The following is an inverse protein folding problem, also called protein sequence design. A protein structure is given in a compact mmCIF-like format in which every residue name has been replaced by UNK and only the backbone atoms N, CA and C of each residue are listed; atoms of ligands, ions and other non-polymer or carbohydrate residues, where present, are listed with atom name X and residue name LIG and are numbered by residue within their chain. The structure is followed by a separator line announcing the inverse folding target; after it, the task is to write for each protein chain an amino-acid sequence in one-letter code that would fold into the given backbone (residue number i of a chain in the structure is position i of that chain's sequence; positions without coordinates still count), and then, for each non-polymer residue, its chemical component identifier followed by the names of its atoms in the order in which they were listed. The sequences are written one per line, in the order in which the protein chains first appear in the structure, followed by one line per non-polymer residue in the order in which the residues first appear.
data_IF_037869013287
#
_entry.id   IF_037869013287
#
_cell.length_a   1.000
_cell.length_b   1.000
_cell.length_c   1.000
_cell.angle_alpha   90.00
_cell.angle_beta   90.00
_cell.angle_gamma   90.00
#
_symmetry.space_group_name_H-M   'P 1'
#
loop_
_entity.id
_entity.type
_entity.pdbx_description
1 polymer ?
#
# COMPACT_ATOMS: atom_id res chain seq x y z
N UNK A 1 5.59 14.11 25.42
CA UNK A 1 4.73 13.36 26.63
C UNK A 1 3.73 12.90 26.25
N UNK A 2 3.37 11.94 25.87
CA UNK A 2 1.94 11.04 25.59
C UNK A 2 1.50 11.04 27.03
N UNK A 3 0.41 11.58 27.26
CA UNK A 3 -0.16 11.21 28.37
C UNK A 3 -1.60 9.93 27.75
N UNK A 4 -1.29 8.76 28.79
CA UNK A 4 -2.37 7.76 28.48
C UNK A 4 -3.65 8.43 29.68
N UNK A 5 -4.63 8.79 29.15
CA UNK A 5 -5.49 8.73 30.44
C UNK A 5 -6.54 7.83 30.05
N UNK A 6 -6.83 6.36 30.07
CA UNK A 6 -8.24 5.70 30.56
C UNK A 6 -8.82 6.35 31.82
N UNK A 7 -9.84 6.98 31.12
CA UNK A 7 -11.33 7.01 31.81
C UNK A 7 -11.91 5.76 31.88
N UNK A 8 -12.31 5.66 33.11
CA UNK A 8 -13.59 4.86 33.00
C UNK A 8 -15.09 5.54 32.61
N UNK A 9 -15.53 4.99 31.68
CA UNK A 9 -16.51 5.61 31.00
C UNK A 9 -18.09 5.59 31.95
N UNK A 10 -18.65 6.53 31.17
CA UNK A 10 -20.31 6.83 31.20
C UNK A 10 -21.41 5.66 30.44
N UNK A 11 -21.77 4.77 30.96
CA UNK A 11 -22.53 3.84 30.80
C UNK A 11 -22.84 3.84 29.35
N UNK A 12 -23.23 4.91 28.46
CA UNK A 12 -23.93 5.36 27.23
C UNK A 12 -22.67 5.48 26.48
N UNK A 13 -21.49 4.66 26.20
CA UNK A 13 -20.40 4.47 25.50
C UNK A 13 -19.86 3.20 24.53
N UNK A 14 -20.94 2.33 24.63
CA UNK A 14 -20.58 0.73 25.07
C UNK A 14 -19.84 0.31 23.43
N UNK A 15 -19.82 1.13 22.61
CA UNK A 15 -19.81 0.11 21.01
C UNK A 15 -18.42 1.35 20.25
N UNK A 16 -17.80 1.88 20.74
CA UNK A 16 -16.73 2.28 20.07
C UNK A 16 -15.34 1.70 21.09
N UNK A 17 -15.17 0.45 21.14
CA UNK A 17 -14.20 -0.50 22.07
C UNK A 17 -12.84 0.32 22.30
N UNK A 18 -12.50 1.19 21.51
CA UNK A 18 -10.90 2.25 22.17
C UNK A 18 -10.79 3.63 21.01
N UNK A 19 -11.27 4.59 21.90
CA UNK A 19 -10.77 5.91 21.68
C UNK A 19 -9.69 6.73 22.87
N UNK A 20 -8.69 6.93 21.31
CA UNK A 20 -7.34 7.42 21.52
C UNK A 20 -7.61 9.38 21.72
N UNK A 21 -6.90 9.73 22.69
CA UNK A 21 -6.53 11.06 22.68
C UNK A 21 -5.12 11.33 22.23
N UNK A 22 -4.83 11.78 21.93
CA UNK A 22 -3.22 12.41 20.86
C UNK A 22 -3.36 13.85 21.17
N UNK A 23 -2.83 14.64 22.65
CA UNK A 23 -2.53 15.99 22.67
C UNK A 23 -1.30 16.09 21.99
N UNK A 24 -1.49 17.22 20.87
CA UNK A 24 0.08 17.65 20.41
C UNK A 24 0.17 19.18 20.31
N UNK A 25 2.11 19.15 21.52
CA UNK A 25 2.40 20.05 21.61
C UNK A 25 3.23 21.19 20.47
N UNK A 26 4.13 22.03 20.76
CA UNK A 26 4.99 22.32 20.04
C UNK A 26 6.38 21.69 20.02
N UNK A 27 7.49 21.51 18.91
CA UNK A 27 8.76 20.99 19.50
C UNK A 27 9.71 22.00 19.00
N UNK A 28 10.59 21.88 20.18
CA UNK A 28 11.76 22.65 20.38
C UNK A 28 12.94 22.07 18.84
N UNK A 29 12.98 23.40 18.11
CA UNK A 29 13.61 22.90 16.67
C UNK A 29 15.36 22.98 17.09
N UNK A 30 15.48 21.50 16.09
CA UNK A 30 17.12 22.24 16.22
C UNK A 30 17.25 21.80 14.33
N UNK A 31 17.49 22.44 13.71
CA UNK A 31 17.29 22.31 12.04
C UNK A 31 18.52 21.33 11.84
N UNK A 32 18.46 20.32 11.42
CA UNK A 32 19.52 19.19 10.55
C UNK A 32 19.13 18.61 9.44
N UNK A 33 19.24 18.68 8.60
CA UNK A 33 18.92 18.31 7.07
C UNK A 33 18.57 16.52 7.53
N UNK A 34 17.54 16.33 7.35
CA UNK A 34 17.44 14.44 7.19
C UNK A 34 16.35 13.94 6.86
N UNK A 35 16.72 13.95 5.23
CA UNK A 35 15.80 13.31 4.70
C UNK A 35 14.63 11.72 5.44
N UNK A 36 13.75 12.07 5.48
CA UNK A 36 12.58 11.01 5.71
C UNK A 36 11.09 11.35 4.59
N UNK A 37 11.23 10.87 3.48
CA UNK A 37 10.81 10.65 2.54
C UNK A 37 10.74 8.91 2.35
N UNK A 38 9.66 7.77 2.82
CA UNK A 38 9.86 6.70 2.68
C UNK A 38 10.04 6.38 0.77
N UNK A 39 10.91 7.57 0.36
CA UNK A 39 11.37 7.26 -0.93
C UNK A 39 12.36 8.01 -1.30
N UNK A 40 13.01 7.79 0.03
CA UNK A 40 14.26 9.21 -0.59
C UNK A 40 15.48 8.77 -1.14
N UNK A 41 15.41 7.56 -1.86
CA UNK A 41 16.15 7.42 -3.16
C UNK A 41 15.37 6.56 -4.16
N UNK A 42 14.23 6.63 -4.46
CA UNK A 42 13.86 5.88 -5.59
C UNK A 42 13.96 6.29 -6.47
N UNK A 43 15.01 5.61 -7.51
CA UNK A 43 15.51 6.01 -9.17
C UNK A 43 14.49 5.42 -9.63
N UNK A 44 13.42 4.35 -9.48
CA UNK A 44 12.60 4.18 -10.84
C UNK A 44 11.40 3.77 -9.79
N UNK A 45 10.06 4.02 -10.79
CA UNK A 45 8.75 3.42 -10.50
C UNK A 45 8.61 1.88 -10.79
N UNK A 46 9.18 1.53 -11.52
CA UNK A 46 9.08 -0.13 -12.05
C UNK A 46 10.43 -0.68 -11.73
N UNK A 47 10.48 -1.92 -11.42
CA UNK A 47 11.69 -2.73 -11.47
C UNK A 47 10.96 -4.06 -12.54
N UNK A 48 11.22 -4.41 -13.56
CA UNK A 48 10.77 -5.18 -14.50
C UNK A 48 11.63 -6.73 -14.38
N UNK A 49 11.29 -7.62 -13.90
CA UNK A 49 12.00 -8.93 -13.19
C UNK A 49 11.35 -9.82 -14.66
N UNK A 50 12.43 -10.69 -15.56
CA UNK A 50 11.77 -11.60 -16.64
C UNK A 50 13.09 -12.33 -16.71
N UNK A 51 12.93 -13.50 -17.61
CA UNK A 51 13.59 -14.68 -18.05
C UNK A 51 14.30 -13.96 -19.18
N UNK A 52 15.50 -13.44 -19.39
CA UNK A 52 15.85 -13.14 -20.48
C UNK A 52 16.46 -12.96 -22.05
N UNK A 53 16.69 -15.14 -22.02
CA UNK A 53 17.24 -16.20 -22.54
C UNK A 53 16.47 -15.70 -24.02
N UNK A 54 14.78 -15.89 -24.32
CA UNK A 54 13.90 -15.98 -24.87
C UNK A 54 12.77 -14.98 -25.43
N UNK A 55 12.88 -13.85 -23.86
CA UNK A 55 11.93 -13.00 -24.50
C UNK A 55 11.76 -11.50 -24.40
N UNK A 56 13.19 -11.09 -24.87
CA UNK A 56 13.87 -9.59 -25.07
C UNK A 56 13.17 -9.10 -26.31
N UNK A 57 13.02 -10.13 -27.05
CA UNK A 57 12.48 -9.62 -28.48
C UNK A 57 10.84 -9.60 -28.46
N UNK A 58 9.83 -10.12 -27.52
CA UNK A 58 8.50 -10.60 -27.71
C UNK A 58 8.28 -9.66 -26.28
N UNK A 59 7.26 -10.17 -26.06
CA UNK A 59 5.82 -9.18 -24.87
C UNK A 59 6.83 -8.76 -24.22
N UNK A 60 7.81 -9.05 -23.52
CA UNK A 60 8.60 -8.30 -22.41
C UNK A 60 9.04 -6.60 -22.61
N UNK A 61 9.59 -6.43 -24.13
CA UNK A 61 9.89 -5.54 -24.70
C UNK A 61 8.72 -4.63 -25.08
N UNK A 62 7.80 -5.14 -25.37
CA UNK A 62 6.67 -4.40 -25.64
C UNK A 62 5.84 -3.63 -24.17
N UNK A 63 6.10 -4.73 -23.11
CA UNK A 63 5.47 -4.36 -21.92
C UNK A 63 6.68 -3.29 -21.56
N UNK A 64 7.99 -3.42 -21.47
CA UNK A 64 8.91 -2.44 -21.29
C UNK A 64 8.59 -0.63 -21.99
N UNK A 65 8.45 -0.97 -23.34
CA UNK A 65 7.91 0.26 -24.49
C UNK A 65 6.94 0.87 -24.05
N UNK A 66 6.14 0.31 -23.39
CA UNK A 66 4.64 0.92 -23.34
C UNK A 66 4.66 1.24 -21.92
N UNK A 67 5.26 0.70 -20.87
CA UNK A 67 5.67 1.24 -19.69
C UNK A 67 6.38 2.87 -20.03
N UNK A 68 7.12 2.34 -20.70
CA UNK A 68 8.31 4.19 -20.96
C UNK A 68 7.30 5.31 -21.52
N UNK A 69 6.44 4.51 -22.97
CA UNK A 69 5.67 5.63 -23.58
C UNK A 69 4.73 6.14 -22.30
N UNK A 70 4.25 5.20 -21.68
CA UNK A 70 3.26 5.88 -20.35
C UNK A 70 3.62 6.90 -19.67
N UNK A 71 5.23 7.29 -19.79
CA UNK A 71 6.34 7.95 -18.85
C UNK A 71 6.49 7.52 -17.25
N UNK A 72 6.73 6.05 -17.36
CA UNK A 72 6.92 5.03 -16.08
C UNK A 72 8.32 5.09 -16.30
N UNK A 73 9.04 5.65 -15.42
CA UNK A 73 10.73 5.11 -15.36
C UNK A 73 10.27 4.03 -15.00
N UNK A 74 10.78 2.74 -15.94
CA UNK A 74 11.01 1.49 -15.48
C UNK A 74 12.59 0.84 -15.42
N UNK A 75 12.66 -0.03 -14.08
CA UNK A 75 14.48 -0.02 -14.62
C UNK A 75 14.41 -1.92 -15.35
N UNK A 76 14.71 -1.99 -16.52
CA UNK A 76 14.39 -3.79 -16.44
C UNK A 76 15.60 -4.20 -16.43
N UNK A 77 15.20 -5.42 -15.85
CA UNK A 77 16.50 -6.42 -15.70
C UNK A 77 16.88 -7.36 -16.91
N UNK A 78 18.67 -8.29 -16.88
CA UNK A 78 19.11 -8.44 -17.61
C UNK A 78 19.75 -9.46 -17.47
N UNK A 79 19.16 -11.14 -17.08
CA UNK A 79 20.04 -11.95 -16.91
C UNK A 79 21.00 -12.46 -17.44
N UNK A 80 21.20 -12.21 -18.77
CA UNK A 80 22.01 -12.37 -19.74
C UNK A 80 23.43 -12.04 -19.49
N UNK A 81 23.53 -10.66 -18.95
CA UNK A 81 24.81 -10.33 -19.05
C UNK A 81 25.92 -10.67 -17.90
N UNK A 82 26.79 -11.51 -18.46
CA UNK A 82 27.62 -12.42 -17.42
C UNK A 82 28.58 -11.27 -16.14
N UNK A 83 27.56 -11.45 -14.88
CA UNK A 83 27.43 -10.11 -13.66
C UNK A 83 28.42 -10.37 -13.03
N UNK A 84 29.54 -9.53 -13.04
CA UNK A 84 30.43 -9.04 -11.86
C UNK A 84 29.54 -8.61 -10.41
N UNK A 85 30.38 -9.04 -9.49
CA UNK A 85 30.01 -8.62 -8.00
C UNK A 85 29.38 -7.12 -8.13
N UNK A 86 29.64 -6.25 -8.56
CA UNK A 86 29.48 -4.29 -8.75
C UNK A 86 27.91 -4.79 -9.64
N UNK A 87 26.97 -5.51 -10.47
CA UNK A 87 26.21 -5.64 -11.14
C UNK A 87 25.05 -6.02 -10.18
N UNK A 88 25.38 -7.07 -8.99
CA UNK A 88 24.26 -7.78 -8.31
C UNK A 88 23.93 -6.60 -7.15
N UNK A 89 24.80 -5.77 -6.78
CA UNK A 89 24.61 -5.00 -5.99
C UNK A 89 23.83 -3.31 -6.58
N UNK A 90 24.33 -3.15 -7.89
CA UNK A 90 22.86 -2.34 -9.08
C UNK A 90 22.17 -2.89 -9.28
N UNK A 91 21.76 -3.99 -8.94
CA UNK A 91 20.41 -4.83 -8.84
C UNK A 91 19.39 -4.99 -8.04
N UNK A 92 20.47 -5.24 -6.42
CA UNK A 92 19.45 -5.26 -5.57
C UNK A 92 18.97 -3.45 -5.26
N UNK A 93 20.16 -2.96 -5.52
CA UNK A 93 19.59 -1.04 -5.48
C UNK A 93 18.83 -1.00 -5.80
N UNK A 94 18.25 -1.56 -7.43
CA UNK A 94 17.23 -0.98 -8.22
C UNK A 94 15.86 -1.91 -7.65
N UNK A 95 15.94 -2.91 -7.22
CA UNK A 95 15.02 -3.39 -6.22
C UNK A 95 14.29 -2.91 -5.13
N UNK A 96 15.43 -2.23 -4.21
CA UNK A 96 15.34 -1.77 -3.30
C UNK A 96 14.53 0.13 -3.30
N UNK A 97 14.77 0.63 -4.49
CA UNK A 97 14.54 1.82 -4.57
C UNK A 97 13.38 1.73 -6.34
N UNK A 98 12.93 0.78 -6.40
CA UNK A 98 11.84 0.62 -7.06
C UNK A 98 10.27 0.54 -5.89
N UNK A 99 9.27 1.45 -6.64
CA UNK A 99 8.06 1.38 -5.96
C UNK A 99 7.02 0.01 -6.19
N UNK A 100 6.90 -0.61 -7.44
CA UNK A 100 6.58 -1.53 -7.79
C UNK A 100 7.51 -2.58 -8.59
N UNK A 101 7.64 -3.81 -8.28
CA UNK A 101 7.98 -4.93 -8.37
C UNK A 101 6.98 -5.96 -9.87
N UNK A 102 7.26 -5.92 -10.84
CA UNK A 102 6.42 -6.27 -11.71
C UNK A 102 7.27 -7.92 -12.02
N UNK A 103 6.66 -8.93 -12.07
CA UNK A 103 7.37 -10.18 -12.24
C UNK A 103 6.72 -10.82 -13.33
N UNK A 104 6.83 -11.54 -14.39
CA UNK A 104 6.48 -11.91 -15.59
C UNK A 104 7.00 -13.51 -15.47
N UNK A 105 6.16 -14.21 -14.91
CA UNK A 105 6.51 -15.82 -15.42
C UNK A 105 6.33 -16.20 -16.86
N UNK A 106 6.90 -17.02 -17.50
CA UNK A 106 7.19 -17.67 -18.63
C UNK A 106 7.37 -19.57 -18.01
N UNK A 107 6.78 -20.20 -19.07
CA UNK A 107 7.00 -21.87 -18.54
C UNK A 107 8.47 -21.74 -18.10
N UNK A 108 9.69 -21.75 -18.75
CA UNK A 108 10.85 -21.54 -17.92
C UNK A 108 11.37 -20.74 -16.97
N UNK A 109 11.06 -19.39 -16.60
CA UNK A 109 11.33 -19.21 -15.83
C UNK A 109 12.19 -19.50 -14.86
N UNK A 110 11.91 -20.77 -13.93
CA UNK A 110 12.23 -21.23 -13.18
C UNK A 110 13.68 -22.27 -13.50
N UNK A 111 14.20 -22.09 -14.62
CA UNK A 111 15.33 -22.73 -15.20
C UNK A 111 16.47 -21.91 -14.68
N UNK A 112 16.33 -20.43 -14.70
CA UNK A 112 17.54 -19.45 -14.58
C UNK A 112 17.18 -19.44 -12.83
N UNK A 113 18.61 -19.50 -12.96
CA UNK A 113 18.65 -19.22 -11.01
C UNK A 113 18.56 -18.03 -10.43
N UNK A 114 18.95 -17.36 -11.42
CA UNK A 114 19.25 -15.71 -11.08
C UNK A 114 17.27 -15.09 -11.13
N UNK A 115 16.63 -15.74 -12.31
CA UNK A 115 15.21 -14.76 -11.50
C UNK A 115 14.67 -15.99 -10.46
N UNK A 116 14.94 -16.57 -10.19
CA UNK A 116 14.61 -17.32 -8.38
C UNK A 116 15.56 -16.52 -7.69
N UNK A 117 16.72 -16.43 -7.65
CA UNK A 117 17.42 -15.51 -6.74
C UNK A 117 16.74 -13.52 -6.34
N UNK A 118 16.40 -13.49 -7.78
CA UNK A 118 15.95 -11.80 -7.86
C UNK A 118 14.57 -12.23 -7.05
N UNK A 119 13.66 -12.66 -7.54
CA UNK A 119 11.89 -13.43 -6.35
C UNK A 119 12.57 -13.23 -5.67
N UNK A 120 13.11 -14.00 -4.69
CA UNK A 120 13.79 -13.87 -3.34
C UNK A 120 13.64 -12.46 -3.06
N UNK A 121 14.59 -11.69 -3.71
CA UNK A 121 14.85 -10.70 -2.83
C UNK A 121 14.02 -9.74 -3.28
N UNK A 122 12.87 -9.76 -4.08
CA UNK A 122 11.73 -9.00 -4.23
C UNK A 122 10.45 -9.41 -2.86
N UNK A 123 10.43 -10.93 -2.62
CA UNK A 123 9.61 -11.41 -2.10
C UNK A 123 10.39 -10.81 -0.20
N UNK A 124 11.72 -11.03 -0.12
CA UNK A 124 11.90 -10.28 0.93
C UNK A 124 11.78 -8.32 1.27
N UNK A 125 12.04 -8.29 0.34
CA UNK A 125 11.36 -6.80 0.12
C UNK A 125 10.19 -6.42 0.55
N UNK A 126 9.11 -7.11 -0.16
CA UNK A 126 8.02 -7.42 0.10
C UNK A 126 7.28 -7.43 1.23
N UNK A 127 8.28 -8.38 2.49
CA UNK A 127 7.57 -8.73 3.79
C UNK A 127 8.22 -7.72 4.68
N UNK A 128 9.30 -6.95 4.60
CA UNK A 128 10.26 -5.78 5.34
C UNK A 128 9.34 -4.48 4.95
N UNK A 129 9.48 -4.54 3.65
CA UNK A 129 8.87 -2.86 3.40
C UNK A 129 7.41 -2.89 2.46
N UNK A 130 6.97 -1.42 2.20
CA UNK A 130 5.68 -1.31 1.88
C UNK A 130 5.81 -1.45 0.40
N UNK A 131 6.84 -2.72 -0.35
CA UNK A 131 6.99 -2.64 -1.96
C UNK A 131 5.58 -3.35 -2.30
N UNK A 132 5.21 -2.52 -3.61
CA UNK A 132 3.81 -3.19 -4.68
C UNK A 132 4.30 -4.70 -5.87
N UNK A 133 4.22 -5.57 -5.14
CA UNK A 133 4.77 -7.32 -6.65
C UNK A 133 3.41 -7.35 -7.28
N UNK A 134 3.62 -7.57 -8.70
CA UNK A 134 3.05 -7.46 -9.36
C UNK A 134 3.11 -8.76 -10.20
N UNK A 135 2.69 -10.11 -9.94
CA UNK A 135 3.20 -11.25 -10.79
C UNK A 135 2.31 -10.82 -12.38
N UNK A 136 2.68 -10.84 -12.98
CA UNK A 136 2.18 -10.99 -14.67
C UNK A 136 2.62 -13.00 -15.20
N UNK A 137 1.41 -13.59 -15.24
CA UNK A 137 1.25 -14.76 -16.45
C UNK A 137 1.17 -14.84 -17.31
N UNK A 138 2.24 -14.71 -18.12
CA UNK A 138 2.70 -14.69 -19.27
C UNK A 138 1.75 -16.02 -20.49
N UNK A 139 2.34 -17.35 -20.37
CA UNK A 139 2.22 -18.28 -20.87
C UNK A 139 2.14 -19.80 -19.87
N UNK A 140 1.99 -19.45 -18.34
CA UNK A 140 2.40 -20.37 -17.11
C UNK A 140 0.92 -19.49 -16.26
N UNK A 141 0.61 -20.66 -15.96
CA UNK A 141 -0.98 -20.66 -14.92
C UNK A 141 -0.24 -20.89 -13.68
N UNK A 142 -0.81 -20.03 -13.18
CA UNK A 142 -0.61 -19.21 -11.70
C UNK A 142 -0.51 -20.50 -10.58
N UNK A 143 -1.10 -21.48 -10.73
CA UNK A 143 -1.52 -22.96 -10.00
C UNK A 143 0.55 -24.16 -10.16
N UNK A 144 1.18 -23.71 -11.38
CA UNK A 144 2.25 -24.58 -11.66
C UNK A 144 3.20 -23.57 -10.92
N UNK A 145 2.88 -22.35 -11.21
CA UNK A 145 4.35 -21.67 -10.28
C UNK A 145 4.08 -22.08 -8.44
N UNK A 146 2.88 -21.59 -8.26
CA UNK A 146 2.59 -21.80 -6.83
C UNK A 146 2.92 -23.11 -5.97
N UNK A 147 2.51 -23.96 -6.66
CA UNK A 147 2.79 -25.71 -6.24
C UNK A 147 3.82 -26.31 -7.04
N UNK A 148 4.71 -25.25 -7.71
CA UNK A 148 5.81 -25.83 -8.64
C UNK A 148 5.91 -27.45 -9.75
N UNK A 149 4.58 -27.26 -10.03
CA UNK A 149 4.44 -28.22 -11.18
C UNK A 149 4.32 -28.13 -12.60
N UNK A 150 4.56 -29.46 -13.05
CA UNK A 150 5.21 -28.25 -14.89
C UNK A 150 6.35 -28.61 -15.33
N UNK A 151 6.57 -27.65 -15.89
CA UNK A 151 8.09 -26.96 -15.90
C UNK A 151 8.42 -26.58 -15.18
N UNK A 152 8.11 -26.10 -14.19
CA UNK A 152 8.69 -25.86 -12.73
C UNK A 152 9.27 -26.38 -11.78
N UNK A 153 8.42 -27.59 -11.77
CA UNK A 153 8.87 -28.91 -11.15
C UNK A 153 10.45 -30.05 -12.15
N UNK A 154 10.42 -29.77 -13.25
CA UNK A 154 11.70 -30.05 -14.29
C UNK A 154 12.52 -29.53 -13.77
N UNK A 155 12.46 -27.93 -13.65
CA UNK A 155 13.97 -27.01 -13.41
C UNK A 155 14.26 -27.48 -12.17
N UNK A 156 13.30 -27.58 -11.12
CA UNK A 156 13.64 -28.11 -9.76
C UNK A 156 14.26 -29.08 -9.32
N UNK A 157 14.26 -29.87 -10.66
CA UNK A 157 14.82 -31.71 -10.21
C UNK A 157 16.67 -31.36 -10.75
N UNK A 158 16.78 -30.18 -11.97
CA UNK A 158 17.87 -29.69 -12.46
C UNK A 158 18.75 -28.83 -11.17
N UNK A 159 17.90 -28.33 -10.91
CA UNK A 159 18.24 -27.64 -9.56
C UNK A 159 18.77 -28.39 -8.47
N UNK A 160 18.12 -29.19 -7.99
CA UNK A 160 18.36 -30.02 -7.07
C UNK A 160 19.70 -31.26 -7.44
N UNK A 161 19.74 -31.26 -8.53
CA UNK A 161 21.30 -32.46 -8.60
C UNK A 161 22.05 -31.58 -8.76
N UNK A 162 22.10 -30.03 -9.43
CA UNK A 162 23.50 -29.07 -9.73
C UNK A 162 23.92 -29.03 -8.38
N UNK A 163 22.91 -28.74 -7.09
CA UNK A 163 23.04 -27.86 -6.06
C UNK A 163 22.96 -28.46 -4.50
N UNK A 164 23.22 -29.93 -4.71
CA UNK A 164 23.24 -30.96 -3.03
C UNK A 164 23.12 -29.87 -1.77
N UNK A 165 24.34 -29.48 -2.34
CA UNK A 165 24.97 -28.22 -0.71
C UNK A 165 23.85 -27.41 -0.76
N UNK A 166 23.41 -26.55 -1.89
CA UNK A 166 22.81 -25.13 -1.33
C UNK A 166 21.29 -25.68 -1.32
N UNK A 167 20.67 -26.29 -0.26
CA UNK A 167 19.42 -26.86 0.17
C UNK A 167 18.15 -25.96 0.29
N UNK A 168 19.07 -24.78 1.38
CA UNK A 168 18.48 -23.86 2.03
C UNK A 168 18.21 -22.97 0.96
N UNK A 169 18.98 -22.77 -0.22
CA UNK A 169 18.56 -21.45 -1.15
C UNK A 169 17.10 -22.30 -2.14
N UNK A 170 17.51 -23.25 -2.44
CA UNK A 170 16.03 -23.87 -3.07
C UNK A 170 14.96 -23.94 -2.31
N UNK A 171 15.25 -24.36 -1.01
CA UNK A 171 13.85 -24.21 -0.08
C UNK A 171 13.57 -22.62 -0.05
N UNK A 172 14.36 -21.53 -0.29
CA UNK A 172 14.06 -19.94 -0.04
C UNK A 172 12.96 -19.87 -1.52
N UNK A 173 13.80 -20.45 -2.81
CA UNK A 173 13.29 -20.16 -4.32
C UNK A 173 11.68 -20.81 -4.32
N UNK A 174 11.33 -22.33 -3.31
CA UNK A 174 9.95 -22.93 -3.45
C UNK A 174 9.29 -21.66 -2.66
N UNK A 175 9.30 -21.09 -1.82
CA UNK A 175 8.66 -20.42 -0.47
C UNK A 175 8.12 -19.07 -1.10
N UNK A 176 8.92 -18.37 -2.01
CA UNK A 176 9.04 -17.48 -3.02
C UNK A 176 7.94 -17.47 -3.57
N UNK A 177 7.97 -18.32 -5.00
CA UNK A 177 7.54 -19.15 -5.93
C UNK A 177 5.63 -19.14 -5.47
N UNK A 178 5.54 -19.83 -4.22
CA UNK A 178 4.40 -19.84 -3.53
C UNK A 178 3.60 -18.74 -2.92
N UNK A 179 4.69 -17.87 -2.62
CA UNK A 179 4.04 -16.61 -1.99
C UNK A 179 3.81 -15.90 -2.94
N UNK A 180 4.45 -15.39 -3.68
CA UNK A 180 4.33 -14.72 -5.29
C UNK A 180 2.57 -15.34 -5.82
N UNK A 181 2.80 -16.68 -6.51
CA UNK A 181 1.75 -16.96 -6.81
C UNK A 181 0.67 -16.79 -6.04
N UNK A 182 0.29 -17.05 -4.80
CA UNK A 182 -1.03 -16.59 -3.70
C UNK A 182 -1.10 -15.00 -4.02
N UNK A 183 -0.28 -13.97 -4.84
CA UNK A 183 -0.96 -12.83 -4.97
C UNK A 183 -1.64 -12.18 -6.09
N UNK A 184 -2.59 -11.41 -5.76
CA UNK A 184 -3.41 -11.18 -7.13
C UNK A 184 -2.58 -10.50 -8.19
N UNK A 185 -2.57 -11.46 -9.41
CA UNK A 185 -1.52 -10.88 -10.43
C UNK A 185 -2.42 -11.09 -11.64
N UNK A 186 -1.97 -10.98 -12.88
CA UNK A 186 -2.18 -10.31 -14.47
C UNK A 186 -1.98 -11.99 -14.61
N UNK A 187 -3.21 -12.65 -15.92
CA UNK A 187 -3.04 -14.05 -16.82
C UNK A 187 -3.20 -13.49 -17.63
N UNK A 188 -2.77 -14.07 -19.19
CA UNK A 188 -2.87 -13.68 -20.45
C UNK A 188 -4.09 -14.62 -20.82
N UNK A 189 -4.15 -16.00 -21.13
CA UNK A 189 -5.11 -16.83 -21.19
C UNK A 189 -4.49 -16.79 -22.72
N UNK A 190 -6.03 -16.96 -23.11
CA UNK A 190 -6.40 -16.79 -24.91
C UNK A 190 -6.30 -15.68 -25.30
N UNK A 191 -6.63 -14.24 -24.38
CA UNK A 191 -6.19 -13.10 -24.84
C UNK A 191 -5.04 -12.40 -25.74
N UNK A 192 -5.41 -11.40 -25.91
CA UNK A 192 -4.62 -10.78 -27.21
C UNK A 192 -3.54 -9.33 -26.39
N UNK A 193 -2.42 -10.26 -26.65
CA UNK A 193 -0.90 -9.56 -26.21
C UNK A 193 -1.01 -8.07 -25.69
N UNK A 194 -1.26 -7.47 -26.61
CA UNK A 194 -1.45 -5.85 -26.86
C UNK A 194 -2.61 -5.48 -26.30
N UNK A 195 -3.23 -6.30 -25.90
CA UNK A 195 -4.62 -5.53 -24.71
C UNK A 195 -4.00 -5.95 -23.24
N UNK A 196 -3.18 -6.70 -23.06
CA UNK A 196 -2.83 -7.20 -22.15
C UNK A 196 -1.88 -6.08 -21.37
N UNK A 197 -0.94 -6.10 -22.34
CA UNK A 197 0.17 -4.86 -21.95
C UNK A 197 -0.66 -3.23 -21.56
N UNK A 198 -1.41 -3.13 -22.61
CA UNK A 198 -2.46 -1.86 -22.08
C UNK A 198 -2.36 -2.00 -20.86
N UNK A 199 -3.56 -3.33 -20.44
CA UNK A 199 -4.02 -3.60 -19.25
C UNK A 199 -3.30 -3.50 -18.51
N UNK A 200 -2.12 -3.90 -18.12
CA UNK A 200 -0.81 -4.04 -17.15
C UNK A 200 -0.51 -2.63 -17.01
N UNK A 201 -0.19 -1.77 -18.06
CA UNK A 201 0.17 -0.13 -18.00
C UNK A 201 -0.86 0.45 -16.72
N UNK A 202 -1.45 0.59 -17.48
CA UNK A 202 -3.13 0.80 -16.89
C UNK A 202 -3.41 0.73 -15.48
N UNK A 203 -3.33 -0.62 -14.30
CA UNK A 203 -2.96 -1.16 -13.69
C UNK A 203 -1.79 -0.51 -12.94
N UNK A 204 -0.81 -0.27 -13.53
CA UNK A 204 0.53 0.12 -12.86
C UNK A 204 0.42 1.37 -12.86
N UNK A 205 -0.22 2.16 -13.58
CA UNK A 205 -0.07 3.59 -13.17
C UNK A 205 -1.06 4.12 -12.43
N UNK A 206 -2.48 3.58 -12.02
CA UNK A 206 -3.16 3.47 -11.27
C UNK A 206 -2.38 3.45 -9.61
N UNK A 207 -1.98 2.27 -10.03
CA UNK A 207 -1.15 2.04 -8.68
C UNK A 207 -0.31 3.34 -7.80
N UNK A 208 0.46 3.69 -9.17
CA UNK A 208 1.46 4.86 -8.58
C UNK A 208 1.13 5.86 -8.90
N UNK A 209 -0.46 6.51 -9.24
CA UNK A 209 -1.14 7.41 -9.08
C UNK A 209 -1.88 7.56 -7.96
N UNK A 210 -2.15 6.55 -6.54
CA UNK A 210 -2.42 6.74 -5.86
C UNK A 210 -2.03 7.85 -5.00
N UNK A 211 -2.86 8.87 -4.49
CA UNK A 211 -2.81 10.34 -4.55
C UNK A 211 -1.91 10.30 -3.08
N UNK A 212 -0.48 10.71 -2.73
CA UNK A 212 0.43 10.68 -2.10
C UNK A 212 -0.38 12.35 -1.39
N UNK A 213 -0.27 12.37 -0.06
CA UNK A 213 -0.40 14.16 0.25
C UNK A 213 0.81 14.16 0.24
N UNK A 214 1.34 15.49 -0.03
CA UNK A 214 2.26 16.54 0.13
C UNK A 214 2.44 16.45 1.88
N UNK A 215 3.71 16.51 2.34
CA UNK A 215 4.49 16.38 3.57
C UNK A 215 5.54 17.04 3.82
N UNK A 216 5.57 17.91 4.33
CA UNK A 216 6.80 19.33 4.12
C UNK A 216 7.90 18.52 5.05
N UNK A 217 9.03 18.42 4.42
CA UNK A 217 10.59 17.25 4.18
C UNK A 217 10.93 18.05 5.95
N UNK A 218 10.47 19.10 6.25
CA UNK A 218 11.06 19.94 7.93
C UNK A 218 9.95 19.51 9.07
N UNK A 219 9.48 18.35 8.82
CA UNK A 219 8.83 17.72 9.51
C UNK A 219 9.19 16.83 10.61
N UNK A 220 10.07 17.48 11.51
CA UNK A 220 11.14 16.62 12.60
C UNK A 220 10.43 16.67 14.01
N UNK A 221 10.68 15.69 14.61
CA UNK A 221 10.98 15.30 16.06
C UNK A 221 9.94 14.77 16.27
N UNK A 222 8.70 14.02 15.39
CA UNK A 222 7.44 13.86 15.82
C UNK A 222 7.32 12.29 15.01
N UNK A 223 8.08 11.84 14.52
CA UNK A 223 8.19 10.31 14.04
C UNK A 223 8.24 9.25 15.44
N UNK A 224 8.65 9.74 16.54
CA UNK A 224 7.85 8.71 17.67
C UNK A 224 6.42 8.57 17.54
N UNK A 225 5.76 10.01 17.43
CA UNK A 225 4.04 9.90 17.51
C UNK A 225 3.17 9.19 16.22
N UNK A 226 3.92 9.65 15.16
CA UNK A 226 4.27 8.61 13.21
C UNK A 226 3.84 7.18 13.99
N UNK A 227 5.05 6.66 14.52
CA UNK A 227 5.64 5.35 14.99
C UNK A 227 4.54 4.63 15.67
N UNK A 228 4.19 5.41 16.77
CA UNK A 228 2.87 5.02 17.70
C UNK A 228 1.98 4.86 17.10
N UNK A 229 1.23 5.84 16.54
CA UNK A 229 0.00 5.74 15.36
C UNK A 229 -0.18 4.60 14.17
N UNK A 230 1.05 4.99 13.73
CA UNK A 230 1.61 3.00 12.76
C UNK A 230 1.41 2.25 13.18
N UNK A 231 1.78 1.76 14.62
CA UNK A 231 1.80 0.94 15.48
C UNK A 231 -0.18 0.33 15.97
N UNK A 232 -0.28 1.22 16.00
CA UNK A 232 -1.75 1.20 16.27
C UNK A 232 -2.56 0.79 15.34
N UNK A 233 -2.05 1.58 14.22
CA UNK A 233 -2.75 1.02 13.01
C UNK A 233 -2.55 -0.68 12.74
N UNK A 234 -1.70 -1.27 13.18
CA UNK A 234 -1.14 -2.65 12.81
C UNK A 234 -0.97 -3.32 14.04
N UNK A 235 -1.80 -2.84 14.89
CA UNK A 235 -2.30 -3.80 16.27
C UNK A 235 -3.30 -4.90 15.37
N UNK A 236 -3.23 -6.56 15.73
CA UNK A 236 -3.72 -7.24 15.23
C UNK A 236 -5.56 -7.19 16.13
N UNK A 237 -5.66 -6.36 16.94
CA UNK A 237 -7.05 -5.54 17.23
C UNK A 237 -8.13 -5.57 16.19
N UNK A 238 -9.08 -6.99 15.92
CA UNK A 238 -10.28 -6.41 15.31
C UNK A 238 -11.75 -5.84 15.07
N UNK A 239 -11.12 -4.91 16.39
CA UNK A 239 -12.02 -3.78 16.66
C UNK A 239 -11.71 -2.53 16.11
N UNK A 240 -12.86 -1.82 15.43
CA UNK A 240 -13.06 -0.61 14.64
C UNK A 240 -12.47 0.31 16.17
N UNK A 241 -11.26 1.18 15.84
CA UNK A 241 -10.57 2.67 16.61
C UNK A 241 -10.58 3.91 15.91
N UNK A 242 -10.67 4.70 16.65
CA UNK A 242 -10.38 6.12 16.66
C UNK A 242 -9.33 6.36 17.44
N UNK A 243 -8.00 7.72 16.37
CA UNK A 243 -7.21 8.38 17.27
C UNK A 243 -7.81 9.60 17.40
N UNK A 244 -7.45 10.63 17.83
CA UNK A 244 -7.76 12.15 17.77
C UNK A 244 -6.60 12.79 18.30
N UNK A 245 -6.36 13.27 17.03
CA UNK A 245 -5.46 14.57 17.06
C UNK A 245 -5.59 15.84 17.26
N UNK A 246 -5.23 16.11 18.59
CA UNK A 246 -5.57 17.49 19.18
C UNK A 246 -4.70 18.47 19.89
N UNK A 247 -5.16 19.67 19.68
CA UNK A 247 -3.90 20.64 19.56
C UNK A 247 -4.23 22.25 18.72
N UNK A 248 -3.37 22.70 19.03
CA UNK A 248 -3.21 24.44 18.84
C UNK A 248 -3.45 24.03 16.78
N UNK A 249 -4.00 25.79 16.54
CA UNK A 249 -3.22 25.62 14.99
C UNK A 249 -2.20 25.69 14.51
N UNK A 250 -1.96 25.63 13.45
CA UNK A 250 -0.16 25.61 12.98
C UNK A 250 0.82 24.62 13.51
N UNK A 251 0.08 23.75 14.76
CA UNK A 251 1.17 22.51 15.35
C UNK A 251 1.59 21.87 14.69
N UNK A 252 1.06 21.39 12.85
CA UNK A 252 1.45 20.05 12.34
C UNK A 252 0.23 18.93 12.43
N UNK A 253 -0.57 19.34 13.08
CA UNK A 253 -2.18 17.52 12.97
C UNK A 253 -2.45 17.26 11.81
N UNK A 254 -2.75 17.91 10.89
CA UNK A 254 -2.71 17.74 9.64
C UNK A 254 -1.86 16.95 8.77
N UNK A 255 -0.26 17.00 9.30
CA UNK A 255 1.06 16.91 8.93
C UNK A 255 0.87 15.49 9.27
N UNK A 256 1.09 15.26 10.54
CA UNK A 256 0.92 14.08 10.79
C UNK A 256 -0.60 12.97 10.00
N UNK A 257 -1.63 13.18 10.41
CA UNK A 257 -2.18 12.50 9.42
C UNK A 257 -2.08 12.10 8.34
N UNK A 258 -1.39 13.08 7.56
CA UNK A 258 -0.53 12.90 6.41
C UNK A 258 0.49 12.03 6.35
N UNK A 259 0.95 12.12 6.84
CA UNK A 259 2.34 11.33 7.25
C UNK A 259 1.73 9.50 7.55
N UNK A 260 1.15 9.72 8.29
CA UNK A 260 0.17 8.34 8.70
C UNK A 260 -0.53 7.93 7.44
N UNK A 261 -1.36 8.82 7.37
CA UNK A 261 -2.16 8.06 6.42
C UNK A 261 -1.33 7.31 4.34
N UNK A 262 -0.73 8.23 4.42
CA UNK A 262 0.34 7.51 3.17
C UNK A 262 0.90 6.37 3.99
N UNK A 263 1.45 6.29 4.77
CA UNK A 263 2.19 5.17 5.56
C UNK A 263 1.50 3.68 5.30
N UNK A 264 -0.04 3.88 5.53
CA UNK A 264 -0.75 2.99 5.62
C UNK A 264 -1.86 2.99 4.55
N UNK A 265 -1.45 3.25 3.99
CA UNK A 265 -3.23 3.22 2.48
C UNK A 265 -3.43 2.11 1.68
N UNK A 266 -2.23 1.25 1.83
CA UNK A 266 -2.49 0.09 0.85
C UNK A 266 -2.61 -0.99 2.03
N UNK A 267 -2.69 -0.98 3.54
CA UNK A 267 -3.47 -1.83 4.20
C UNK A 267 -4.58 -2.34 4.26
N UNK A 268 -5.13 -1.03 4.18
CA UNK A 268 -6.74 -1.05 4.12
C UNK A 268 -7.89 -0.78 2.51
N UNK A 269 -8.51 -1.63 2.58
CA UNK A 269 -9.68 -1.74 1.40
C UNK A 269 -10.12 -0.49 0.55
N UNK A 270 -10.77 0.35 1.65
CA UNK A 270 -11.31 1.40 1.27
C UNK A 270 -10.68 2.37 2.38
N UNK A 271 -10.17 3.80 1.61
CA UNK A 271 -9.06 4.94 2.23
C UNK A 271 -9.93 6.00 1.77
N UNK A 272 -9.74 7.30 2.88
CA UNK A 272 -10.48 8.43 2.46
C UNK A 272 -9.34 9.18 3.39
N UNK A 273 -9.79 10.92 2.97
CA UNK A 273 -8.73 11.83 3.28
C UNK A 273 -9.69 12.79 3.32
N UNK A 274 -10.77 13.17 3.97
CA UNK A 274 -11.51 14.29 4.26
C UNK A 274 -10.89 15.46 4.08
N UNK A 275 -10.20 16.13 3.57
CA UNK A 275 -9.59 17.68 4.25
C UNK A 275 -10.94 18.95 3.95
N UNK A 276 -10.18 19.77 5.07
CA UNK A 276 -10.92 21.13 5.53
C UNK A 276 -12.81 20.63 6.01
N UNK A 277 -12.77 20.00 6.84
CA UNK A 277 -13.99 19.27 7.37
C UNK A 277 -15.08 20.56 7.56
N UNK A 278 -14.24 21.42 8.20
CA UNK A 278 -15.11 23.02 8.58
C UNK A 278 -15.75 23.61 7.56
N UNK A 279 -15.24 23.67 6.51
CA UNK A 279 -15.40 24.99 5.07
C UNK A 279 -16.75 24.11 4.15
N UNK A 280 -16.47 22.65 4.21
CA UNK A 280 -17.39 21.93 3.22
C UNK A 280 -18.90 21.43 4.05
N UNK A 281 -19.73 21.69 3.18
CA UNK A 281 -21.07 20.99 3.07
C UNK A 281 -21.70 19.66 3.49
N UNK A 282 -21.57 19.08 4.25
CA UNK A 282 -22.17 17.74 4.87
C UNK A 282 -22.07 16.49 3.12
N UNK A 283 -23.22 17.01 2.72
CA UNK A 283 -24.14 16.39 1.58
C UNK A 283 -22.43 16.05 0.32
N UNK A 284 -21.54 17.44 0.51
CA UNK A 284 -20.44 16.94 0.20
C UNK A 284 -19.27 16.53 0.34
N UNK A 285 -18.97 16.49 1.96
CA UNK A 285 -18.18 15.62 2.24
C UNK A 285 -18.52 14.16 2.27
N UNK A 286 -20.23 13.82 2.38
CA UNK A 286 -20.70 12.44 2.04
C UNK A 286 -20.12 11.72 1.00
N UNK A 287 -20.46 12.94 -0.12
CA UNK A 287 -20.48 12.60 -1.55
C UNK A 287 -18.70 12.54 -1.83
N UNK A 288 -17.91 12.75 -1.41
CA UNK A 288 -16.30 12.79 -1.41
C UNK A 288 -16.39 11.07 -0.77
N UNK A 289 -16.62 11.03 0.44
CA UNK A 289 -15.88 9.69 0.98
C UNK A 289 -16.89 8.66 0.33
N UNK A 290 -17.90 8.85 -0.33
CA UNK A 290 -18.89 7.94 -0.91
C UNK A 290 -17.84 7.62 -1.69
N UNK A 291 -17.77 8.07 -2.96
CA UNK A 291 -16.91 8.44 -4.24
C UNK A 291 -15.50 7.41 -4.73
N UNK A 292 -14.95 7.73 -3.16
CA UNK A 292 -13.52 6.93 -2.88
C UNK A 292 -13.59 5.54 -2.48
N UNK A 293 -14.85 5.60 -1.51
CA UNK A 293 -14.43 4.14 -0.76
C UNK A 293 -15.94 3.21 -1.94
N UNK A 294 -16.61 3.46 -2.41
CA UNK A 294 -16.97 3.04 -3.64
C UNK A 294 -16.36 3.41 -5.00
N UNK A 295 -15.29 3.28 -5.24
CA UNK A 295 -14.48 3.50 -6.22
C UNK A 295 -15.73 3.90 -7.25
N UNK A 296 -16.76 4.97 -7.49
CA UNK A 296 -17.30 5.36 -8.20
C UNK A 296 -16.95 7.27 -8.48
N UNK A 297 -16.96 7.21 -9.56
CA UNK A 297 -16.75 8.84 -10.70
C UNK A 297 -18.01 9.59 -9.92
N UNK A 298 -19.51 9.39 -9.90
CA UNK A 298 -20.45 10.14 -9.49
C UNK A 298 -21.27 9.06 -8.12
N UNK A 299 -21.72 9.81 -7.27
CA UNK A 299 -22.48 9.54 -6.09
C UNK A 299 -23.45 10.53 -6.45
N UNK A 300 -24.95 10.03 -6.58
CA UNK A 300 -25.97 10.82 -6.05
C UNK A 300 -26.32 10.67 -4.97
N UNK A 301 -26.44 11.65 -4.00
CA UNK A 301 -27.49 12.02 -2.89
C UNK A 301 -27.89 13.28 -2.80
N UNK A 302 -29.06 12.85 -2.68
CA UNK A 302 -30.50 13.92 -2.78
C UNK A 302 -30.28 14.36 -1.02
N UNK A 303 -30.32 14.13 -0.07
CA UNK A 303 -30.50 15.10 0.77
C UNK A 303 -29.60 14.37 2.13
N UNK A 304 -28.72 14.76 3.11
CA UNK A 304 -28.34 14.63 4.25
C UNK A 304 -28.49 13.09 4.78
N UNK A 305 -29.68 12.83 4.66
CA UNK A 305 -30.00 11.19 5.96
C UNK A 305 -29.91 10.06 4.36
N UNK A 306 -30.44 10.26 3.18
CA UNK A 306 -29.61 9.31 2.37
C UNK A 306 -28.11 9.28 2.14
N UNK A 307 -27.47 10.33 2.50
CA UNK A 307 -26.20 9.99 2.47
C UNK A 307 -25.22 9.14 3.63
N UNK A 308 -26.05 9.58 4.64
CA UNK A 308 -25.98 8.73 6.16
C UNK A 308 -26.16 7.19 6.14
N UNK A 309 -27.09 6.73 5.36
CA UNK A 309 -28.15 5.49 5.29
C UNK A 309 -26.80 4.77 4.22
N UNK A 310 -26.19 5.57 3.06
CA UNK A 310 -25.32 5.19 1.84
C UNK A 310 -24.03 4.85 2.75
N UNK A 311 -23.56 5.59 3.77
CA UNK A 311 -22.05 5.58 4.39
C UNK A 311 -21.96 4.65 4.86
N UNK A 312 -23.37 4.56 6.31
CA UNK A 312 -23.43 3.24 6.74
C UNK A 312 -23.45 1.71 6.19
N UNK A 313 -24.15 1.72 5.06
CA UNK A 313 -23.69 0.27 4.21
C UNK A 313 -22.54 0.31 3.64
N UNK A 314 -21.73 1.45 3.18
CA UNK A 314 -20.55 1.65 2.50
C UNK A 314 -19.22 0.65 3.28
N UNK A 315 -19.59 1.26 4.86
CA UNK A 315 -18.52 1.45 5.51
C UNK A 315 -18.70 -0.26 6.22
N UNK A 316 -19.66 -0.59 6.60
CA UNK A 316 -19.98 -1.66 7.18
C UNK A 316 -19.39 -2.97 6.69
N UNK A 317 -19.06 -3.23 5.10
CA UNK A 317 -18.54 -4.01 4.50
C UNK A 317 -16.90 -4.00 4.31
N UNK A 318 -16.45 -2.78 4.64
CA UNK A 318 -15.27 -2.58 4.35
C UNK A 318 -13.56 -2.30 5.35
N UNK A 319 -12.65 -3.10 5.10
CA UNK A 319 -11.80 -2.09 6.47
C UNK A 319 -11.18 -1.06 5.54
N UNK A 320 -11.50 -0.04 6.62
CA UNK A 320 -11.54 1.07 5.91
C UNK A 320 -10.43 2.25 6.70
N UNK A 321 -9.51 3.06 6.39
CA UNK A 321 -8.81 4.19 7.15
C UNK A 321 -9.21 5.46 6.49
N UNK A 322 -9.71 6.02 7.38
CA UNK A 322 -10.34 7.39 7.19
C UNK A 322 -9.68 8.65 7.73
N UNK A 323 -9.41 9.77 7.60
CA UNK A 323 -9.10 10.69 7.89
C UNK A 323 -10.09 11.59 7.93
N UNK A 324 -10.20 12.29 8.93
CA UNK A 324 -11.16 13.43 9.06
C UNK A 324 -10.29 14.45 9.77
N UNK A 325 -9.92 15.41 8.45
CA UNK A 325 -9.37 16.73 8.62
C UNK A 325 -9.66 17.66 9.22
N UNK A 326 -8.95 18.60 10.65
CA UNK A 326 -9.49 20.04 11.26
C UNK A 326 -11.36 19.75 11.05
N UNK A 327 -11.65 18.89 11.97
CA UNK A 327 -12.85 18.63 12.48
C UNK A 327 -13.56 19.99 13.68
N UNK A 328 -14.50 20.25 13.77
CA UNK A 328 -15.12 21.41 15.03
C UNK A 328 -16.39 21.02 15.41
N UNK A 329 -17.27 20.53 14.82
CA UNK A 329 -18.61 20.45 15.32
C UNK A 329 -18.95 18.63 14.96
N UNK A 330 -19.09 18.29 16.74
CA UNK A 330 -19.31 17.04 16.31
C UNK A 330 -20.45 16.42 15.93
N UNK A 331 -21.67 17.32 15.52
CA UNK A 331 -22.96 16.96 14.56
C UNK A 331 -22.09 16.60 13.28
N UNK A 332 -21.75 17.40 12.41
CA UNK A 332 -20.74 16.77 11.41
C UNK A 332 -20.09 15.56 11.61
N UNK A 333 -19.32 15.80 12.21
CA UNK A 333 -19.02 14.03 12.34
C UNK A 333 -19.61 13.03 12.90
N UNK A 334 -20.65 12.84 13.42
CA UNK A 334 -21.93 12.38 13.81
C UNK A 334 -22.28 11.74 12.19
N UNK A 335 -22.25 12.82 11.59
CA UNK A 335 -23.04 12.33 10.24
C UNK A 335 -22.42 11.78 9.00
N UNK A 336 -21.13 12.12 9.49
CA UNK A 336 -20.23 11.00 8.23
C UNK A 336 -19.68 10.04 8.94
N UNK A 337 -19.51 9.37 10.50
CA UNK A 337 -18.97 8.06 10.99
C UNK A 337 -19.86 7.69 11.65
N UNK A 338 -21.17 8.28 12.20
CA UNK A 338 -22.36 7.87 13.37
C UNK A 338 -21.97 7.83 14.24
N UNK A 339 -22.57 7.62 15.71
CA UNK A 339 -22.81 7.77 16.45
C UNK A 339 -22.55 6.37 16.96
N UNK A 340 -22.70 5.05 16.47
CA UNK A 340 -23.26 4.06 16.76
C UNK A 340 -22.19 2.59 15.69
N UNK A 341 -21.34 2.34 15.86
CA UNK A 341 -20.79 0.42 15.00
C UNK A 341 -21.02 0.70 13.34
N UNK A 342 -20.84 1.75 12.43
CA UNK A 342 -20.63 1.30 11.10
C UNK A 342 -19.72 0.95 10.84
N UNK A 343 -18.45 0.77 11.37
CA UNK A 343 -17.35 0.19 10.63
C UNK A 343 -17.46 -1.47 10.89
N UNK A 344 -16.69 -1.49 10.00
CA UNK A 344 -16.26 -2.70 9.76
C UNK A 344 -14.91 -3.15 11.07
N UNK A 345 -15.13 -4.67 11.28
CA UNK A 345 -13.78 -4.67 11.96
C UNK A 345 -12.46 -4.24 11.61
N UNK A 346 -11.69 -3.56 11.94
CA UNK A 346 -9.82 -3.50 12.01
C UNK A 346 -10.01 -2.20 10.96
N UNK A 347 -11.37 -1.36 10.98
CA UNK A 347 -11.11 0.03 10.24
C UNK A 347 -10.81 0.74 11.51
N UNK A 348 -10.08 2.01 10.78
CA UNK A 348 -9.13 3.06 11.81
C UNK A 348 -9.67 4.21 11.11
N UNK A 349 -9.91 5.36 12.48
CA UNK A 349 -10.39 6.83 11.81
C UNK A 349 -9.19 7.53 12.52
N UNK A 350 -8.76 8.12 11.81
CA UNK A 350 -7.33 9.38 12.49
C UNK A 350 -8.31 10.98 12.18
N UNK A 351 -8.99 10.95 13.40
CA UNK A 351 -9.46 12.73 13.59
C UNK A 351 -8.82 13.93 13.64
N UNK A 352 -8.15 15.36 13.18
CA UNK A 352 -7.28 16.32 13.84
C UNK A 352 -8.62 16.75 13.92
N UNK A 353 -8.12 17.78 15.25
CA UNK A 353 -9.00 18.88 15.66
C UNK A 353 -8.52 19.68 16.41
N UNK A 354 -8.93 21.16 16.92
CA UNK A 354 -8.33 22.32 17.45
C UNK A 354 -8.92 21.93 18.99
N UNK A 355 -10.32 21.18 19.22
CA UNK A 355 -11.03 20.94 20.43
C UNK A 355 -10.77 19.49 20.71
N UNK A 356 -10.37 19.73 22.26
CA UNK A 356 -10.50 18.32 23.01
C UNK A 356 -11.79 17.77 23.78
N UNK A 357 -13.24 18.54 22.94
CA UNK A 357 -14.46 18.14 23.64
C UNK A 357 -15.14 17.63 22.42
N UNK A 358 -14.43 17.38 21.60
CA UNK A 358 -15.16 17.27 19.79
C UNK A 358 -15.71 15.82 19.86
N UNK A 359 -15.56 14.79 20.76
CA UNK A 359 -16.64 13.54 21.08
C UNK A 359 -16.97 13.29 22.42
#
# INVERSE_FOLDING_TARGET
MIREHQRRESEDCRSLKSLIFARIGMAPGKYQESYSSRFSNCKYQVFLSFRGEDTRKNFTDHLYKALVDAGIHTFRDDDEIQRGENIDFELQKAIQQSKISIIVFFKDYASSRWCLDELVMIMERKRNDDCIVLPVFYDVDPSQVGRQTGSFAAAFVEHEKSFNEEKERVSGWRIALKEVADLAGMVLGDGYEAQFVQSIVEKVSKKLDQKMFHVPLHFIGRDPLVNYINSWLQDGSHDAAIVILYGIGGVGKTTIAKSVFNQNIHKFEGKSFLSNFRSKDIVCLQRQLLSVILKKTVVEINDEDEGILKIKDALCCRRTLIVLDDVDKRDQFNKIIGVQNWLCKGSKIIVTSRNKGLL
#
